data_IF_982670172431
#
_entry.id   IF_982670172431
#
_cell.length_a   1.000
_cell.length_b   1.000
_cell.length_c   1.000
_cell.angle_alpha   90.00
_cell.angle_beta   90.00
_cell.angle_gamma   90.00
#
_symmetry.space_group_name_H-M   'P 1'
#
loop_
_entity.id
_entity.type
_entity.pdbx_description
1 polymer ?
#
# COMPACT_ATOMS: atom_id res chain seq x y z
N UNK A 1 -5.91 5.97 3.15
CA UNK A 1 -4.60 7.21 2.02
C UNK A 1 -4.50 5.91 1.29
N UNK A 2 -4.46 6.09 -0.13
CA UNK A 2 -3.49 5.92 -1.25
C UNK A 2 -2.72 6.52 -1.70
N UNK A 3 -0.95 6.16 -1.67
CA UNK A 3 0.02 7.01 -1.93
C UNK A 3 0.62 6.19 -3.31
N UNK A 4 1.46 6.97 -4.13
CA UNK A 4 2.50 6.04 -5.04
C UNK A 4 3.66 6.09 -4.86
N UNK A 5 4.05 4.65 -5.07
CA UNK A 5 5.37 4.04 -4.61
C UNK A 5 5.99 4.05 -5.74
N UNK A 6 6.71 4.48 -5.59
CA UNK A 6 8.24 5.09 -6.28
C UNK A 6 9.28 4.27 -6.48
N UNK A 7 9.24 3.49 -5.17
CA UNK A 7 10.40 2.81 -5.24
C UNK A 7 10.39 1.40 -5.80
N UNK A 8 8.91 0.96 -6.09
CA UNK A 8 8.59 -0.23 -6.48
C UNK A 8 8.10 -0.27 -7.88
N UNK A 9 7.88 1.02 -8.14
CA UNK A 9 7.73 1.43 -9.64
C UNK A 9 8.49 1.52 -11.19
N UNK A 10 8.70 -0.01 -11.58
CA UNK A 10 9.27 0.12 -12.89
C UNK A 10 8.73 0.53 -13.27
N UNK A 11 9.19 1.12 -14.84
CA UNK A 11 8.85 1.75 -15.78
C UNK A 11 7.20 1.76 -16.64
N UNK A 12 6.67 0.66 -16.26
CA UNK A 12 5.33 0.48 -17.07
C UNK A 12 4.72 -0.29 -16.15
N UNK A 13 4.74 -0.24 -14.82
CA UNK A 13 3.42 -0.56 -14.09
C UNK A 13 3.52 -0.03 -12.86
N UNK A 14 2.88 1.51 -12.85
CA UNK A 14 2.38 2.32 -11.64
C UNK A 14 1.99 1.54 -10.43
N UNK A 15 2.79 1.29 -9.76
CA UNK A 15 2.48 0.36 -7.94
C UNK A 15 1.92 1.83 -7.00
N UNK A 16 0.86 0.97 -6.75
CA UNK A 16 -0.01 2.21 -5.73
C UNK A 16 -0.44 1.05 -4.36
N UNK A 17 -0.23 1.88 -3.58
CA UNK A 17 -0.15 1.61 -1.90
C UNK A 17 -1.32 2.11 -1.36
N UNK A 18 -2.75 1.64 -0.82
CA UNK A 18 -3.49 1.73 0.13
C UNK A 18 -2.83 1.31 1.30
N UNK A 19 -3.27 2.07 2.78
CA UNK A 19 -3.38 2.20 3.81
C UNK A 19 -4.29 2.35 4.40
N UNK A 20 -4.99 1.72 5.47
CA UNK A 20 -6.54 1.81 5.81
C UNK A 20 -6.61 0.87 7.33
N UNK A 21 -7.51 0.43 7.78
CA UNK A 21 -7.73 -0.17 8.49
C UNK A 21 -9.13 -1.13 8.42
N UNK A 22 -9.27 -2.82 8.57
CA UNK A 22 -10.17 -3.38 8.38
C UNK A 22 -10.24 -4.13 9.49
N UNK A 23 -11.51 -4.20 10.06
CA UNK A 23 -12.13 -4.37 11.29
C UNK A 23 -11.25 -3.88 12.67
N UNK A 24 -11.10 -2.62 12.09
CA UNK A 24 -10.17 -2.23 13.07
C UNK A 24 -9.01 -2.43 13.23
N UNK A 25 -8.23 -3.11 12.40
CA UNK A 25 -6.79 -3.45 12.41
C UNK A 25 -5.96 -2.70 11.36
N UNK A 26 -4.91 -2.27 11.56
CA UNK A 26 -4.38 -1.62 10.14
C UNK A 26 -3.74 -2.51 9.17
N UNK A 27 -4.13 -2.42 7.84
CA UNK A 27 -4.05 -3.00 6.48
C UNK A 27 -2.54 -2.43 5.60
N UNK A 28 -1.98 -3.03 5.31
CA UNK A 28 -1.07 -2.73 3.61
C UNK A 28 -1.81 -3.17 2.72
N UNK A 29 -1.76 -2.44 1.48
CA UNK A 29 -2.35 -3.20 0.36
C UNK A 29 -1.41 -2.66 -0.50
N UNK A 30 -0.47 -3.65 -1.37
CA UNK A 30 0.11 -2.75 -2.86
C UNK A 30 -0.92 -3.60 -3.62
N UNK A 31 -0.69 -2.89 -4.54
CA UNK A 31 -1.55 -3.31 -5.97
C UNK A 31 -0.88 -2.39 -7.00
N UNK A 32 -1.45 -3.13 -8.65
CA UNK A 32 -1.40 -1.96 -9.91
C UNK A 32 -2.60 -2.18 -10.08
N UNK A 33 -2.53 -1.33 -11.39
CA UNK A 33 -3.67 -0.82 -12.16
C UNK A 33 -3.32 -1.14 -13.38
N UNK A 34 -4.18 -1.89 -13.92
CA UNK A 34 -4.12 -2.68 -15.33
C UNK A 34 -5.27 -2.88 -16.13
N UNK A 35 -5.44 -1.99 -17.07
CA UNK A 35 -6.67 -2.87 -18.50
C UNK A 35 -7.41 -1.74 -17.25
N UNK A 36 -7.86 -1.13 -16.76
CA UNK A 36 -8.84 -0.75 -15.34
C UNK A 36 -9.26 -1.21 -14.53
N UNK A 37 -8.04 -2.58 -14.49
CA UNK A 37 -8.12 -3.50 -13.37
C UNK A 37 -7.28 -3.39 -11.80
N UNK A 38 -7.66 -3.68 -10.71
CA UNK A 38 -6.63 -4.17 -9.70
C UNK A 38 -5.90 -5.17 -10.10
N UNK A 39 -4.98 -4.96 -9.92
CA UNK A 39 -3.73 -6.62 -9.68
C UNK A 39 -3.65 -6.29 -8.21
N UNK A 40 -4.16 -7.16 -7.18
CA UNK A 40 -3.29 -7.29 -6.11
C UNK A 40 -1.75 -7.70 -5.91
N UNK A 41 -1.21 -7.01 -5.83
CA UNK A 41 0.51 -7.53 -5.55
C UNK A 41 0.35 -7.93 -3.64
N UNK A 42 0.36 -7.56 -3.03
CA UNK A 42 0.45 -7.98 -1.21
C UNK A 42 -0.69 -7.11 -0.79
N UNK A 43 -1.36 -8.01 0.24
CA UNK A 43 -2.38 -8.07 1.09
C UNK A 43 -1.64 -8.31 2.66
N UNK A 44 -1.21 -7.71 3.81
CA UNK A 44 -1.01 -7.80 4.83
C UNK A 44 -1.08 -6.84 5.74
N UNK A 45 -1.70 -7.67 6.83
CA UNK A 45 -2.09 -6.53 8.29
C UNK A 45 -0.49 -6.04 8.65
N UNK A 46 -0.80 -4.58 8.83
CA UNK A 46 0.82 -4.11 9.54
C UNK A 46 1.17 -4.58 10.90
N UNK A 47 2.23 -5.06 11.36
CA UNK A 47 2.67 -5.06 12.46
C UNK A 47 2.98 -3.78 13.18
N UNK A 48 2.68 -3.86 14.74
CA UNK A 48 2.73 -2.61 15.21
C UNK A 48 3.85 -1.39 14.88
N UNK A 49 5.05 -2.22 14.99
CA UNK A 49 6.39 -1.57 14.08
C UNK A 49 6.45 -0.46 13.17
N UNK A 50 5.69 -1.38 11.85
CA UNK A 50 5.61 -0.64 10.80
C UNK A 50 4.57 1.00 10.75
N UNK A 51 3.71 0.86 11.85
CA UNK A 51 2.37 2.05 12.11
C UNK A 51 3.54 3.07 12.40
N UNK A 52 4.43 2.89 14.01
CA UNK A 52 5.23 4.23 14.21
C UNK A 52 5.72 4.62 13.43
N UNK A 53 6.52 3.45 12.57
CA UNK A 53 7.32 4.58 11.46
C UNK A 53 6.70 5.21 10.69
N UNK A 54 5.57 4.90 10.04
CA UNK A 54 4.33 5.57 9.13
C UNK A 54 4.15 6.86 9.91
N UNK A 55 3.77 6.92 10.81
CA UNK A 55 2.81 8.35 11.51
C UNK A 55 4.26 9.13 12.06
N UNK A 56 5.38 8.59 11.81
CA UNK A 56 6.44 9.49 12.90
C UNK A 56 7.16 10.87 11.49
N UNK A 57 6.57 10.62 10.59
CA UNK A 57 6.91 11.73 9.06
C UNK A 57 5.51 12.30 8.85
N UNK A 58 4.42 12.53 9.56
CA UNK A 58 3.71 13.80 9.38
C UNK A 58 4.01 14.76 10.11
#
# INVERSE_FOLDING_TARGET
MVAPDPKHSLPTEGRHIAVGRVDGRPMFVAFAIRDDLIRPISARYMHEKEITNYEAGT
#
